data_IF_529185604656
#
_entry.id   IF_529185604656
#
_cell.length_a   1.000
_cell.length_b   1.000
_cell.length_c   1.000
_cell.angle_alpha   90.00
_cell.angle_beta   90.00
_cell.angle_gamma   90.00
#
_symmetry.space_group_name_H-M   'P 1'
#
loop_
_entity.id
_entity.type
_entity.pdbx_description
1 polymer ?
#
# COMPACT_ATOMS: atom_id res chain seq x y z
N UNK A 1 -1.37 -3.66 0.98
CA UNK A 1 -0.89 -4.31 -0.36
C UNK A 1 -2.30 -4.95 -0.93
N UNK A 2 -2.77 -4.96 -2.01
CA UNK A 2 -3.56 -6.06 -2.41
C UNK A 2 -3.36 -7.25 -3.11
N UNK A 3 -4.09 -8.09 -2.95
CA UNK A 3 -3.61 -9.42 -3.28
C UNK A 3 -4.63 -9.79 -4.56
N UNK A 4 -4.22 -10.47 -5.90
CA UNK A 4 -5.18 -11.26 -6.44
C UNK A 4 -4.54 -12.37 -7.37
N UNK A 5 -5.03 -12.97 -8.42
CA UNK A 5 -4.65 -14.17 -9.39
C UNK A 5 -3.91 -13.13 -10.38
N UNK A 6 -3.16 -13.63 -10.80
CA UNK A 6 -2.53 -12.78 -12.33
C UNK A 6 -3.85 -12.96 -13.31
N UNK A 7 -3.68 -14.25 -13.75
CA UNK A 7 -5.09 -13.82 -14.48
C UNK A 7 -6.25 -13.02 -14.79
N UNK A 8 -6.99 -12.81 -13.28
CA UNK A 8 -7.97 -11.89 -12.92
C UNK A 8 -7.41 -10.65 -13.10
N UNK A 9 -6.03 -9.98 -12.91
CA UNK A 9 -5.69 -8.60 -13.49
C UNK A 9 -4.91 -8.59 -14.38
N UNK A 10 -4.79 -9.34 -15.51
CA UNK A 10 -4.36 -9.25 -16.68
C UNK A 10 -6.18 -8.96 -17.54
N UNK A 11 -7.15 -10.02 -16.87
CA UNK A 11 -8.70 -9.34 -17.94
C UNK A 11 -9.13 -8.52 -17.22
N UNK A 12 -9.06 -7.78 -16.23
CA UNK A 12 -9.61 -6.69 -15.32
C UNK A 12 -8.05 -5.65 -15.16
N UNK A 13 -7.67 -5.16 -16.43
CA UNK A 13 -6.33 -4.48 -15.94
C UNK A 13 -6.38 -2.73 -15.35
N UNK A 14 -7.99 -2.71 -16.25
CA UNK A 14 -7.96 -0.93 -16.18
C UNK A 14 -8.86 -0.84 -14.43
N UNK A 15 -9.51 -1.84 -14.45
CA UNK A 15 -9.92 -2.20 -12.81
C UNK A 15 -9.05 -2.16 -11.47
N UNK A 16 -7.87 -2.73 -11.82
CA UNK A 16 -6.84 -3.16 -11.40
C UNK A 16 -5.48 -1.38 -10.95
N UNK A 17 -5.77 -0.78 -12.19
CA UNK A 17 -4.86 0.70 -12.33
C UNK A 17 -6.13 1.64 -11.74
N UNK A 18 -7.13 1.82 -11.80
CA UNK A 18 -8.22 2.11 -10.79
C UNK A 18 -8.05 1.57 -9.66
N UNK A 19 -8.17 1.02 -8.56
CA UNK A 19 -8.09 0.50 -7.73
C UNK A 19 -6.49 1.14 -7.45
N UNK A 20 -5.92 0.88 -7.93
CA UNK A 20 -3.76 1.75 -8.07
C UNK A 20 -4.17 3.36 -7.77
N UNK A 21 -4.95 3.72 -8.83
CA UNK A 21 -5.05 5.08 -8.26
C UNK A 21 -5.53 5.70 -7.13
N UNK A 22 -6.96 5.16 -6.59
CA UNK A 22 -7.43 4.64 -5.39
C UNK A 22 -6.30 4.49 -4.06
N UNK A 23 -5.84 3.79 -4.46
CA UNK A 23 -4.69 3.68 -3.53
C UNK A 23 -3.37 4.68 -3.23
N UNK A 24 -3.33 5.43 -4.17
CA UNK A 24 -2.24 6.64 -4.22
C UNK A 24 -3.34 7.46 -3.78
N UNK A 25 -4.37 8.36 -4.36
CA UNK A 25 -4.91 8.90 -3.56
C UNK A 25 -5.41 9.50 -2.42
N UNK A 26 -5.64 7.70 -1.76
CA UNK A 26 -6.11 8.18 -0.43
C UNK A 26 -4.65 8.12 0.55
N UNK A 27 -3.63 7.80 0.13
CA UNK A 27 -2.64 7.85 0.63
C UNK A 27 -2.08 9.84 0.67
N UNK A 28 -2.27 10.14 -0.80
CA UNK A 28 -2.10 11.70 -0.65
C UNK A 28 -3.48 12.64 0.18
N UNK A 29 -4.66 11.87 0.55
CA UNK A 29 -5.38 12.48 1.45
C UNK A 29 -5.08 12.44 2.80
N UNK A 30 -4.55 11.43 3.14
CA UNK A 30 -4.03 11.10 4.59
C UNK A 30 -2.99 12.36 4.97
N UNK A 31 -1.90 12.33 3.47
CA UNK A 31 -1.14 13.32 4.11
C UNK A 31 -1.28 14.77 4.13
N UNK A 32 -2.81 14.81 3.92
CA UNK A 32 -3.09 16.35 4.10
C UNK A 32 -3.27 17.05 5.46
N UNK A 33 -3.19 15.76 6.53
CA UNK A 33 -3.17 16.68 8.02
C UNK A 33 -4.42 15.37 8.71
N UNK A 34 -3.76 15.40 9.81
CA UNK A 34 -4.22 14.54 11.04
C UNK A 34 -5.65 14.91 11.44
N UNK A 35 -6.13 15.85 11.48
CA UNK A 35 -7.46 15.83 12.13
C UNK A 35 -8.35 15.65 10.83
N UNK A 36 -8.49 15.84 9.46
CA UNK A 36 -9.37 14.93 8.66
C UNK A 36 -9.29 13.06 9.10
N UNK A 37 -7.75 13.12 8.91
CA UNK A 37 -7.60 11.19 9.28
C UNK A 37 -8.19 11.19 10.03
N UNK A 38 -8.03 11.18 11.38
CA UNK A 38 -8.67 10.97 12.80
C UNK A 38 -10.26 11.19 12.36
N UNK A 39 -10.86 12.48 12.35
CA UNK A 39 -12.17 12.43 12.43
C UNK A 39 -12.94 11.63 11.11
N UNK A 40 -12.19 11.18 9.77
CA UNK A 40 -12.25 9.93 8.95
C UNK A 40 -12.96 8.85 10.17
N UNK A 41 -11.76 8.25 10.65
CA UNK A 41 -11.72 7.61 10.97
C UNK A 41 -12.50 6.75 12.44
N UNK A 42 -12.61 7.99 13.33
CA UNK A 42 -13.53 7.99 14.45
C UNK A 42 -14.91 8.38 14.25
N UNK A 43 -15.59 8.73 12.59
CA UNK A 43 -17.03 8.32 12.51
C UNK A 43 -17.26 6.99 11.68
N UNK A 44 -16.00 6.30 11.21
CA UNK A 44 -16.55 5.19 10.64
C UNK A 44 -16.10 3.79 10.67
N UNK A 45 -15.01 3.87 11.86
CA UNK A 45 -14.66 2.61 12.22
C UNK A 45 -15.26 2.58 13.69
N UNK A 46 -15.91 1.71 13.96
CA UNK A 46 -16.58 1.44 15.40
C UNK A 46 -16.10 0.74 16.08
N UNK A 47 -15.92 1.09 17.25
CA UNK A 47 -15.02 1.24 18.40
C UNK A 47 -13.47 2.16 18.08
N UNK A 48 -13.59 2.78 17.41
CA UNK A 48 -12.26 3.50 17.49
C UNK A 48 -12.01 4.45 18.55
N UNK A 49 -11.36 4.64 19.13
CA UNK A 49 -10.88 5.54 20.16
C UNK A 49 -9.85 6.88 19.71
N UNK A 50 -10.83 7.94 19.77
CA UNK A 50 -9.87 8.98 19.24
C UNK A 50 -8.37 9.41 19.19
N UNK A 51 -7.96 8.97 20.90
CA UNK A 51 -6.85 9.32 21.13
C UNK A 51 -5.26 8.00 20.78
N UNK A 52 -6.32 6.78 20.53
CA UNK A 52 -5.19 5.50 19.86
C UNK A 52 -5.31 5.94 18.23
N UNK A 53 -6.46 6.32 17.88
CA UNK A 53 -6.32 7.26 16.35
C UNK A 53 -5.04 7.89 15.94
N UNK A 54 -5.41 9.50 16.85
CA UNK A 54 -4.02 9.94 17.22
C UNK A 54 -2.72 9.78 16.78
N UNK A 55 -2.77 9.02 17.70
CA UNK A 55 -1.24 8.40 18.43
C UNK A 55 -0.80 7.10 17.46
N UNK A 56 -1.91 6.50 16.80
CA UNK A 56 -1.70 5.70 15.49
C UNK A 56 -1.30 6.28 13.94
N UNK A 57 -1.72 7.70 14.12
CA UNK A 57 -1.54 8.79 12.45
C UNK A 57 0.18 9.20 13.00
N UNK A 58 0.46 9.27 14.04
CA UNK A 58 1.30 10.48 14.40
C UNK A 58 2.53 9.21 13.79
N UNK A 59 2.71 7.78 14.34
CA UNK A 59 3.68 6.49 14.14
C UNK A 59 3.26 6.62 12.73
N UNK A 60 2.39 6.07 12.17
CA UNK A 60 1.95 5.63 10.40
C UNK A 60 2.93 6.91 9.84
N UNK A 61 2.77 8.31 9.92
CA UNK A 61 3.78 9.68 9.66
C UNK A 61 5.08 9.12 9.86
N UNK A 62 5.50 9.02 11.20
CA UNK A 62 6.79 8.63 11.10
C UNK A 62 7.56 7.68 10.61
N UNK A 63 6.91 6.54 9.77
CA UNK A 63 7.51 5.50 9.00
C UNK A 63 7.25 5.41 7.52
N UNK A 64 6.79 6.84 6.99
CA UNK A 64 5.80 6.72 5.89
C UNK A 64 5.25 5.64 5.29
N UNK A 65 4.11 5.53 6.16
CA UNK A 65 3.37 4.54 5.96
C UNK A 65 2.29 4.77 5.10
N UNK A 66 2.41 5.51 4.74
CA UNK A 66 1.12 6.33 3.36
C UNK A 66 1.54 6.31 2.23
N UNK A 67 2.88 6.36 1.81
CA UNK A 67 3.67 6.79 0.46
C UNK A 67 2.91 7.09 -0.93
N UNK A 68 3.10 7.97 -1.13
CA UNK A 68 2.28 8.52 -2.66
C UNK A 68 3.45 7.91 -3.91
N UNK A 69 4.39 7.79 -3.78
CA UNK A 69 5.25 7.08 -4.65
C UNK A 69 5.25 5.33 -5.08
N UNK A 70 4.79 5.26 -6.04
CA UNK A 70 4.66 3.25 -6.52
C UNK A 70 5.61 2.68 -5.83
N UNK A 71 6.84 2.99 -6.06
CA UNK A 71 8.03 2.24 -5.48
C UNK A 71 7.97 1.97 -3.89
N UNK A 72 7.83 2.72 -3.02
CA UNK A 72 7.73 3.10 -1.40
C UNK A 72 5.92 2.31 -1.31
N UNK A 73 4.86 2.54 -2.12
CA UNK A 73 4.25 1.65 -1.43
C UNK A 73 4.01 0.37 -2.11
N UNK A 74 4.63 -0.46 -3.04
CA UNK A 74 5.33 -1.46 -2.82
C UNK A 74 6.52 -1.90 -3.29
N UNK A 75 7.18 -1.82 -2.22
CA UNK A 75 8.27 -2.31 -2.51
C UNK A 75 8.90 -3.25 -2.29
N UNK A 76 9.72 -3.85 -4.33
CA UNK A 76 10.00 -5.32 -4.21
C UNK A 76 11.20 -5.33 -3.76
N UNK A 77 11.69 -4.60 -2.84
CA UNK A 77 13.44 -4.93 -2.17
C UNK A 77 12.92 -5.51 -0.87
N UNK A 78 11.90 -4.39 -0.10
CA UNK A 78 11.02 -5.10 0.91
C UNK A 78 10.64 -5.97 0.99
N UNK A 79 10.43 -6.94 -0.05
CA UNK A 79 9.22 -8.12 -0.31
C UNK A 79 10.39 -9.13 -0.44
N UNK A 80 11.21 -8.67 -1.36
CA UNK A 80 12.68 -9.95 -1.33
C UNK A 80 13.23 -10.26 -0.55
N UNK A 81 13.61 -9.03 0.57
CA UNK A 81 14.01 -9.24 1.95
C UNK A 81 13.06 -10.33 2.62
N UNK A 82 12.07 -10.24 2.90
CA UNK A 82 11.16 -10.45 3.59
C UNK A 82 11.18 -12.39 3.05
N UNK A 83 11.27 -12.71 2.06
CA UNK A 83 11.18 -13.45 1.54
C UNK A 83 12.30 -14.59 1.57
N UNK A 84 13.56 -13.81 1.55
CA UNK A 84 14.71 -14.48 1.72
C UNK A 84 14.62 -14.58 3.63
N UNK A 85 14.30 -13.93 4.39
CA UNK A 85 14.51 -14.37 5.78
C UNK A 85 13.23 -15.38 5.93
N UNK A 86 12.18 -15.17 5.03
CA UNK A 86 11.75 -16.62 5.49
C UNK A 86 12.61 -17.99 5.15
N UNK A 87 12.95 -18.07 3.75
CA UNK A 87 13.66 -19.13 3.66
C UNK A 87 15.11 -19.15 4.52
N UNK A 88 15.55 -18.23 5.48
CA UNK A 88 16.74 -18.43 5.27
C UNK A 88 16.17 -19.25 7.31
N UNK A 89 14.73 -18.71 7.21
CA UNK A 89 14.20 -19.28 8.49
C UNK A 89 13.85 -20.59 8.78
N UNK A 90 14.02 -21.07 7.47
CA UNK A 90 13.18 -22.49 6.95
C UNK A 90 11.75 -22.66 7.18
N UNK A 91 11.27 -21.33 7.05
CA UNK A 91 9.15 -21.10 6.45
C UNK A 91 9.31 -21.80 4.78
N UNK A 92 9.98 -21.05 3.99
CA UNK A 92 9.76 -21.56 2.92
C UNK A 92 10.80 -22.72 2.17
N UNK A 93 10.72 -23.47 1.43
CA UNK A 93 11.26 -24.78 0.87
C UNK A 93 12.27 -24.18 0.01
N UNK A 94 11.93 -23.51 -0.44
CA UNK A 94 12.57 -23.01 -1.83
C UNK A 94 12.91 -21.43 -2.04
N UNK A 95 14.19 -20.92 -2.34
CA UNK A 95 13.81 -19.56 -2.39
C UNK A 95 12.90 -18.78 -3.23
N UNK A 96 11.99 -17.61 -3.02
CA UNK A 96 11.52 -16.86 -3.87
C UNK A 96 11.98 -15.79 -4.41
N UNK A 97 11.27 -15.39 -5.99
CA UNK A 97 11.76 -14.27 -6.39
C UNK A 97 10.76 -13.37 -6.47
N UNK A 98 10.77 -12.28 -5.44
CA UNK A 98 9.72 -11.08 -5.18
C UNK A 98 9.08 -10.59 -6.92
N UNK A 99 9.86 -10.10 -7.58
CA UNK A 99 9.41 -10.00 -9.32
C UNK A 99 8.70 -11.19 -9.73
N UNK A 100 8.37 -12.23 -9.80
CA UNK A 100 7.63 -13.16 -10.39
C UNK A 100 6.17 -13.12 -9.12
N UNK A 101 6.40 -12.09 -7.78
CA UNK A 101 4.69 -12.05 -7.15
C UNK A 101 4.20 -10.95 -7.02
N UNK A 102 5.27 -9.71 -7.28
CA UNK A 102 5.37 -8.26 -6.91
C UNK A 102 5.37 -7.39 -8.67
N UNK A 103 3.64 -6.99 -8.77
CA UNK A 103 3.46 -6.15 -9.82
C UNK A 103 3.22 -4.63 -9.89
N UNK A 104 4.55 -3.80 -10.07
CA UNK A 104 4.70 -2.56 -10.20
C UNK A 104 3.30 -1.77 -11.30
N UNK A 105 3.31 -2.21 -12.15
CA UNK A 105 2.79 -1.93 -13.44
C UNK A 105 1.54 -0.98 -12.93
N UNK A 106 0.97 -1.59 -12.35
CA UNK A 106 -0.64 -0.47 -12.47
C UNK A 106 -0.41 0.57 -11.44
N UNK A 107 0.62 0.45 -10.52
CA UNK A 107 0.64 1.93 -9.92
C UNK A 107 1.26 2.73 -11.08
N UNK A 108 2.38 2.14 -11.27
CA UNK A 108 3.42 3.10 -12.33
C UNK A 108 2.29 3.78 -13.08
N UNK A 109 1.45 3.01 -13.81
CA UNK A 109 0.35 3.71 -14.87
C UNK A 109 -0.72 4.59 -14.17
N UNK A 110 -1.02 4.26 -13.06
CA UNK A 110 -1.86 4.98 -11.68
C UNK A 110 -0.91 6.53 -11.86
N UNK A 111 -0.12 6.52 -11.37
CA UNK A 111 0.94 7.55 -10.92
C UNK A 111 1.38 8.54 -12.42
N UNK A 112 1.38 8.11 -13.33
CA UNK A 112 1.47 8.22 -14.75
C UNK A 112 0.20 8.63 -14.81
N UNK A 113 -1.17 8.85 -14.66
CA UNK A 113 -2.46 9.41 -14.87
C UNK A 113 -2.50 10.75 -14.12
N UNK A 114 -1.63 10.61 -12.91
CA UNK A 114 -1.34 11.95 -11.93
C UNK A 114 -1.85 11.54 -10.75
N UNK A 115 -2.16 10.16 -10.31
CA UNK A 115 -2.82 9.91 -9.12
C UNK A 115 -2.08 10.17 -8.35
N UNK A 116 -2.17 10.50 -6.85
CA UNK A 116 -1.30 10.50 -5.77
C UNK A 116 -0.55 11.88 -5.68
N UNK A 117 -0.98 12.80 -6.23
CA UNK A 117 -0.29 14.30 -6.80
C UNK A 117 -1.59 15.11 -6.36
N UNK A 118 -2.00 15.67 -4.55
CA UNK A 118 -2.90 16.53 -4.66
C UNK A 118 -2.37 17.88 -4.09
#
# INVERSE_FOLDING_TARGET
>A
AVFAEREYLEQNAELATAIACANLEVNAWINTGKDTFVSYVTDNVRGADEKAVQKFYDVAMSVNMFPTDPNALLDTKGYQALADLMYEGGELKEPLDASKFIDNSYLERASGMGCGKM
#
